data_IF_969401660577
#
_entry.id   IF_969401660577
#
_cell.length_a   1.000
_cell.length_b   1.000
_cell.length_c   1.000
_cell.angle_alpha   90.00
_cell.angle_beta   90.00
_cell.angle_gamma   90.00
#
_symmetry.space_group_name_H-M   'P 1'
#
loop_
_entity.id
_entity.type
_entity.pdbx_description
1 polymer ?
#
# COMPACT_ATOMS: atom_id res chain seq x y z
N UNK A 1 19.45 -6.51 3.40
CA UNK A 1 18.72 -6.12 3.41
C UNK A 1 17.18 -5.56 4.06
N UNK A 2 16.76 -4.41 4.52
CA UNK A 2 15.94 -4.50 5.53
C UNK A 2 14.22 -5.30 5.16
N UNK A 3 13.87 -6.16 5.65
CA UNK A 3 12.49 -6.56 5.36
C UNK A 3 11.29 -6.50 4.94
N UNK A 4 10.97 -4.88 4.48
CA UNK A 4 10.38 -4.40 4.42
C UNK A 4 10.76 -3.05 2.90
N UNK A 5 11.63 -3.35 2.24
CA UNK A 5 12.50 -2.45 1.02
C UNK A 5 11.37 -2.53 -0.43
N UNK A 6 10.28 -2.05 -0.10
CA UNK A 6 9.65 -1.62 -1.41
C UNK A 6 10.00 -1.17 -2.44
N UNK A 7 9.40 -0.95 -3.92
CA UNK A 7 10.02 -0.51 -4.65
C UNK A 7 10.32 0.96 -4.68
N UNK A 8 9.31 1.88 -3.55
CA UNK A 8 9.64 3.11 -3.65
C UNK A 8 11.03 3.30 -2.89
N UNK A 9 11.24 2.25 -1.60
CA UNK A 9 12.62 2.32 -1.26
C UNK A 9 13.87 1.93 -1.74
N UNK A 10 13.77 1.34 -2.86
CA UNK A 10 14.81 0.65 -3.79
C UNK A 10 14.97 1.91 -4.56
N UNK A 11 13.81 2.71 -5.33
CA UNK A 11 14.18 3.83 -6.16
C UNK A 11 14.83 4.65 -5.46
N UNK A 12 14.32 5.37 -4.19
CA UNK A 12 14.66 6.04 -3.27
C UNK A 12 16.27 6.36 -2.90
N UNK A 13 16.37 4.93 -2.49
CA UNK A 13 18.09 4.58 -2.56
C UNK A 13 19.06 4.76 -3.91
N UNK A 14 18.43 4.29 -5.12
CA UNK A 14 19.55 4.33 -6.36
C UNK A 14 19.70 5.70 -6.69
N UNK A 15 18.20 6.60 -6.46
CA UNK A 15 18.34 8.12 -6.93
C UNK A 15 19.87 8.94 -5.83
N UNK A 16 19.35 8.22 -4.66
CA UNK A 16 20.63 9.12 -3.87
C UNK A 16 21.97 9.15 -4.28
N UNK A 17 22.14 7.97 -4.99
CA UNK A 17 23.48 7.40 -5.21
C UNK A 17 23.35 7.94 -7.05
N UNK A 18 22.51 9.23 -7.39
CA UNK A 18 22.51 9.73 -9.23
C UNK A 18 22.36 8.34 -9.81
N UNK A 19 21.90 7.00 -9.33
CA UNK A 19 21.61 6.03 -10.49
C UNK A 19 19.81 5.99 -10.81
N UNK A 20 19.65 6.15 -11.95
CA UNK A 20 17.92 6.40 -12.84
C UNK A 20 18.12 5.07 -13.34
N UNK A 21 16.96 4.27 -12.80
CA UNK A 21 16.95 2.54 -12.98
C UNK A 21 14.84 2.62 -13.87
N UNK A 22 14.74 2.28 -15.02
CA UNK A 22 13.35 2.49 -15.48
C UNK A 22 12.46 1.51 -14.07
N UNK A 23 11.64 2.02 -14.05
CA UNK A 23 10.45 1.55 -13.20
C UNK A 23 10.69 -0.22 -13.07
N UNK A 24 9.84 -0.92 -14.23
CA UNK A 24 9.72 -1.98 -14.48
C UNK A 24 11.09 -2.92 -14.08
N UNK A 25 12.31 -2.65 -14.71
CA UNK A 25 13.36 -3.04 -14.16
C UNK A 25 13.39 -3.03 -12.87
N UNK A 26 12.95 -2.21 -11.62
CA UNK A 26 12.88 -2.41 -10.47
C UNK A 26 12.46 -3.42 -10.09
N UNK A 27 10.76 -3.00 -10.71
CA UNK A 27 9.98 -4.50 -10.22
C UNK A 27 10.29 -6.21 -10.61
N UNK A 28 10.53 -6.21 -11.24
CA UNK A 28 11.43 -7.93 -12.32
C UNK A 28 12.70 -8.13 -11.50
N UNK A 29 13.48 -6.94 -11.14
CA UNK A 29 14.66 -7.56 -9.72
C UNK A 29 13.72 -8.07 -8.42
N UNK A 30 13.02 -6.81 -7.82
CA UNK A 30 12.55 -7.12 -6.60
C UNK A 30 11.43 -8.86 -6.59
N UNK A 31 10.89 -8.98 -7.71
CA UNK A 31 10.07 -10.11 -7.90
C UNK A 31 11.12 -11.45 -8.18
N UNK A 32 12.15 -11.14 -9.00
CA UNK A 32 13.24 -12.63 -8.61
C UNK A 32 13.92 -12.59 -7.31
N UNK A 33 13.93 -11.19 -6.70
CA UNK A 33 14.78 -11.46 -5.49
C UNK A 33 14.31 -11.87 -4.52
N UNK A 34 12.66 -11.30 -3.86
CA UNK A 34 11.56 -10.98 -3.11
C UNK A 34 10.33 -11.37 -3.79
N UNK A 35 9.81 -12.80 -4.25
CA UNK A 35 8.76 -12.72 -4.63
C UNK A 35 7.56 -12.57 -3.68
N UNK A 36 8.37 -13.44 -2.25
CA UNK A 36 7.06 -13.57 -1.23
C UNK A 36 6.77 -11.91 -0.99
N UNK A 37 7.66 -11.64 -0.55
CA UNK A 37 7.65 -9.81 0.21
C UNK A 37 6.63 -9.13 -1.01
N UNK A 38 7.20 -9.18 -2.56
CA UNK A 38 6.13 -8.55 -3.50
C UNK A 38 4.61 -9.20 -3.02
N UNK A 39 4.26 -10.42 -3.28
CA UNK A 39 3.54 -10.66 -2.67
C UNK A 39 2.27 -10.61 -1.43
N UNK A 40 3.14 -10.21 -0.24
CA UNK A 40 2.42 -9.77 0.84
C UNK A 40 2.62 -8.18 1.05
N UNK A 41 3.47 -7.62 0.38
CA UNK A 41 2.95 -5.97 -0.25
C UNK A 41 1.82 -6.05 -0.81
N UNK A 42 1.25 -6.48 -2.10
CA UNK A 42 0.07 -6.18 -2.30
C UNK A 42 -1.21 -6.76 -1.75
N UNK A 43 -0.99 -8.02 -0.68
CA UNK A 43 -2.06 -8.11 0.33
C UNK A 43 -2.37 -6.53 1.30
N UNK A 44 -1.28 -6.35 1.31
CA UNK A 44 -1.25 -4.74 2.38
C UNK A 44 -2.14 -4.19 1.96
N UNK A 45 -2.35 -3.79 0.69
CA UNK A 45 -2.92 -2.92 -0.20
C UNK A 45 -4.17 -2.69 0.35
N UNK A 46 -4.75 -1.07 0.89
CA UNK A 46 -6.00 -1.12 2.06
C UNK A 46 -6.92 -1.72 0.62
N UNK A 47 -7.54 -2.10 0.68
CA UNK A 47 -8.51 -2.50 -0.19
C UNK A 47 -9.88 -1.51 0.11
N UNK A 48 -10.14 -0.62 -1.21
CA UNK A 48 -11.09 0.63 -1.05
C UNK A 48 -12.27 -0.40 -1.17
N UNK A 49 -13.05 -0.23 0.14
CA UNK A 49 -14.83 -0.75 0.58
C UNK A 49 -15.73 0.02 -0.66
N UNK A 50 -16.01 -0.54 -1.51
CA UNK A 50 -17.02 -0.13 -2.08
C UNK A 50 -18.81 -0.68 -1.05
N UNK A 51 -18.82 0.66 -0.93
CA UNK A 51 -20.11 0.78 -1.03
C UNK A 51 -21.77 0.87 -1.54
N UNK A 52 -22.38 -0.13 -1.76
CA UNK A 52 -23.44 0.01 -2.96
C UNK A 52 -24.82 0.69 -1.67
N UNK A 53 -25.12 1.45 -1.47
CA UNK A 53 -26.14 2.30 -0.82
C UNK A 53 -27.30 2.77 -1.44
N UNK A 54 -28.29 2.45 -1.17
CA UNK A 54 -30.18 2.56 -1.13
C UNK A 54 -30.16 3.96 -1.70
N UNK A 55 -29.52 5.05 -0.59
CA UNK A 55 -29.86 6.63 -0.75
C UNK A 55 -28.76 7.43 -0.39
N UNK A 56 -29.23 8.56 -0.99
CA UNK A 56 -27.99 9.49 -0.30
C UNK A 56 -27.96 9.77 1.34
N UNK A 57 -26.82 9.34 1.40
CA UNK A 57 -26.47 9.05 3.47
C UNK A 57 -26.68 8.37 4.24
N UNK A 58 -26.94 6.72 3.98
CA UNK A 58 -26.99 5.53 4.70
C UNK A 58 -25.22 5.01 4.97
N UNK A 59 -24.40 5.38 4.31
CA UNK A 59 -22.76 5.22 5.03
C UNK A 59 -22.56 5.66 6.15
N UNK A 60 -23.65 6.90 7.00
CA UNK A 60 -22.80 7.39 7.41
C UNK A 60 -23.09 7.48 8.55
N UNK A 61 -24.10 5.92 9.11
CA UNK A 61 -24.16 5.15 10.15
C UNK A 61 -22.81 4.23 10.98
N UNK A 62 -22.05 4.88 11.38
CA UNK A 62 -20.88 4.68 12.44
C UNK A 62 -19.84 5.54 13.12
N UNK A 63 -20.39 6.83 13.50
CA UNK A 63 -19.85 7.99 14.29
C UNK A 63 -20.72 7.92 15.77
N UNK A 64 -21.04 6.63 16.03
CA UNK A 64 -21.64 7.01 17.97
C UNK A 64 -20.48 7.70 18.41
N UNK A 65 -20.50 8.41 19.01
CA UNK A 65 -19.49 9.33 19.94
C UNK A 65 -19.76 8.72 21.72
N UNK A 66 -19.63 7.23 21.20
CA UNK A 66 -19.86 6.06 22.73
C UNK A 66 -19.08 6.94 23.96
N UNK A 67 -17.93 7.90 23.26
CA UNK A 67 -17.26 8.37 24.82
C UNK A 67 -17.84 9.36 25.87
N UNK A 68 -19.18 9.56 25.26
CA UNK A 68 -19.79 10.35 25.98
C UNK A 68 -21.15 9.63 26.84
N UNK A 69 -21.61 8.52 26.30
CA UNK A 69 -22.18 7.66 26.84
C UNK A 69 -21.67 7.46 28.45
N UNK A 70 -22.64 8.11 29.72
CA UNK A 70 -23.21 7.56 30.72
C UNK A 70 -23.75 6.76 30.64
#
# INVERSE_FOLDING_TARGET
>A
MHPNCGEKSVTGRLRSYGIRVQRQRIRDSLERVDPDGVVNRMRRVLHRRSYTERSPNSLWHLDGYHKLIR
#
